data_IF_597317664690
#
_entry.id   IF_597317664690
#
_cell.length_a   1.000
_cell.length_b   1.000
_cell.length_c   1.000
_cell.angle_alpha   90.00
_cell.angle_beta   90.00
_cell.angle_gamma   90.00
#
_symmetry.space_group_name_H-M   'P 1'
#
loop_
_entity.id
_entity.type
_entity.pdbx_description
1 polymer ?
#
# COMPACT_ATOMS: atom_id res chain seq x y z
N UNK A 1 17.21 -14.29 13.42
CA UNK A 1 16.10 -15.24 13.32
C UNK A 1 15.24 -14.85 14.84
N UNK A 2 16.07 -14.81 16.17
CA UNK A 2 15.20 -14.73 16.88
C UNK A 2 14.70 -13.02 17.59
N UNK A 3 14.84 -12.47 17.13
CA UNK A 3 14.24 -11.15 16.67
C UNK A 3 12.89 -11.22 15.77
N UNK A 4 13.18 -11.74 14.73
CA UNK A 4 11.87 -12.27 13.51
C UNK A 4 10.64 -13.10 14.44
N UNK A 5 11.37 -13.62 15.56
CA UNK A 5 10.26 -15.07 16.38
C UNK A 5 9.81 -14.23 17.29
N UNK A 6 10.19 -13.34 17.73
CA UNK A 6 9.99 -12.03 18.51
C UNK A 6 9.25 -11.19 18.17
N UNK A 7 9.54 -10.22 17.25
CA UNK A 7 8.62 -9.81 16.40
C UNK A 7 7.00 -10.71 15.92
N UNK A 8 7.20 -11.61 15.07
CA UNK A 8 5.87 -12.41 14.83
C UNK A 8 5.42 -12.87 16.32
N UNK A 9 5.44 -13.20 17.15
CA UNK A 9 4.59 -13.32 18.33
C UNK A 9 4.19 -12.28 18.80
N UNK A 10 4.85 -11.20 19.13
CA UNK A 10 4.74 -9.48 19.45
C UNK A 10 3.23 -9.58 18.48
N UNK A 11 3.09 -9.49 17.58
CA UNK A 11 2.24 -9.23 16.38
C UNK A 11 0.91 -9.94 16.57
N UNK A 12 1.01 -11.34 16.89
CA UNK A 12 -0.12 -12.36 17.17
C UNK A 12 -0.61 -11.81 18.27
N UNK A 13 -0.25 -11.61 19.37
CA UNK A 13 -0.61 -11.22 20.59
C UNK A 13 -2.01 -10.05 20.39
N UNK A 14 -0.96 -9.41 19.67
CA UNK A 14 -1.96 -8.12 19.37
C UNK A 14 -2.71 -7.86 18.35
N UNK A 15 -2.78 -8.66 16.99
CA UNK A 15 -3.92 -9.23 16.12
C UNK A 15 -3.86 -10.46 15.75
N UNK A 16 -4.16 -11.44 16.75
CA UNK A 16 -4.56 -12.66 16.78
C UNK A 16 -5.35 -13.46 15.19
N UNK A 17 -6.58 -12.69 14.97
CA UNK A 17 -7.40 -13.38 13.91
C UNK A 17 -6.88 -12.64 12.75
N UNK A 18 -6.56 -11.33 12.00
CA UNK A 18 -5.99 -11.32 10.83
C UNK A 18 -4.67 -11.92 10.42
N UNK A 19 -3.95 -12.91 11.58
CA UNK A 19 -2.92 -13.75 11.28
C UNK A 19 -3.10 -14.94 11.21
N UNK A 20 -3.81 -15.54 11.56
CA UNK A 20 -4.24 -16.82 12.22
C UNK A 20 -5.22 -16.95 10.91
N UNK A 21 -6.32 -16.16 10.46
CA UNK A 21 -7.19 -16.49 9.18
C UNK A 21 -6.44 -16.12 7.56
N UNK A 22 -5.03 -16.36 7.78
CA UNK A 22 -4.76 -15.99 6.40
C UNK A 22 -5.25 -17.27 5.30
N UNK A 23 -5.37 -16.49 3.92
CA UNK A 23 -5.54 -17.52 2.78
C UNK A 23 -4.60 -18.93 3.18
N UNK A 24 -3.07 -18.47 3.22
CA UNK A 24 -2.14 -19.76 3.31
C UNK A 24 -2.90 -20.61 4.48
N UNK A 25 -3.17 -20.07 5.43
CA UNK A 25 -3.60 -20.96 6.92
C UNK A 25 -5.42 -21.64 6.54
N UNK A 26 -6.07 -20.69 5.53
CA UNK A 26 -7.10 -21.52 5.06
C UNK A 26 -7.45 -22.44 4.27
N UNK A 27 -6.27 -22.74 2.74
CA UNK A 27 -5.83 -23.70 2.03
C UNK A 27 -4.90 -25.01 2.52
N UNK A 28 -4.10 -24.47 4.06
CA UNK A 28 -3.75 -25.00 4.93
C UNK A 28 -4.57 -26.19 5.45
N UNK A 29 -6.10 -25.47 5.91
CA UNK A 29 -7.03 -26.16 6.34
C UNK A 29 -7.76 -26.82 5.73
N UNK A 30 -7.62 -26.27 4.53
CA UNK A 30 -8.31 -26.92 3.29
C UNK A 30 -7.69 -28.65 2.44
N UNK A 31 -6.23 -28.37 2.63
CA UNK A 31 -5.54 -29.53 2.24
C UNK A 31 -5.19 -30.45 3.40
N UNK A 32 -5.55 -29.57 4.58
CA UNK A 32 -5.83 -30.81 6.08
C UNK A 32 -6.86 -31.78 5.74
N UNK A 33 -8.30 -30.90 5.55
CA UNK A 33 -9.48 -31.97 5.78
C UNK A 33 -9.87 -32.75 4.12
N UNK A 34 -8.88 -32.25 3.41
CA UNK A 34 -8.25 -33.65 1.92
C UNK A 34 -7.37 -34.92 2.44
N UNK A 35 -6.51 -34.52 3.01
CA UNK A 35 -5.26 -35.50 2.86
C UNK A 35 -6.09 -36.33 4.38
N UNK A 36 -6.81 -35.83 5.68
CA UNK A 36 -7.53 -36.34 6.39
C UNK A 36 -8.07 -37.66 6.21
N UNK A 37 -9.08 -37.07 5.12
CA UNK A 37 -10.16 -38.27 4.06
C UNK A 37 -9.39 -39.26 3.95
N UNK A 38 -8.33 -38.70 3.11
CA UNK A 38 -7.39 -40.37 2.04
C UNK A 38 -6.85 -41.02 3.57
N UNK A 39 -6.58 -40.28 4.23
CA UNK A 39 -5.13 -40.63 5.40
C UNK A 39 -6.61 -42.07 6.28
N UNK A 40 -8.13 -41.58 6.59
CA UNK A 40 -8.85 -42.60 7.04
C UNK A 40 -9.55 -43.42 6.10
N UNK A 41 -8.91 -43.67 4.46
CA UNK A 41 -9.22 -44.56 3.82
C UNK A 41 -7.61 -45.25 4.10
N UNK A 42 -6.75 -44.91 4.28
CA UNK A 42 -5.46 -46.02 4.33
C UNK A 42 -4.94 -46.28 5.52
N UNK A 43 -5.36 -45.68 7.05
CA UNK A 43 -5.33 -46.08 7.99
C UNK A 43 -4.12 -45.69 8.31
N UNK A 44 -3.06 -44.88 8.10
CA UNK A 44 -2.00 -44.72 7.99
C UNK A 44 -1.51 -43.26 7.13
N UNK A 45 -0.40 -42.70 7.95
CA UNK A 45 0.08 -41.16 7.59
C UNK A 45 -0.43 -39.90 8.13
N UNK A 46 -1.13 -40.20 9.21
CA UNK A 46 -2.11 -39.01 9.77
C UNK A 46 -0.66 -38.19 10.40
N UNK A 47 0.49 -38.80 11.36
CA UNK A 47 1.70 -37.99 11.35
C UNK A 47 2.21 -37.27 10.24
N UNK A 48 2.70 -37.14 9.51
CA UNK A 48 2.71 -36.53 8.18
C UNK A 48 2.08 -35.65 7.97
N UNK A 49 0.86 -35.88 7.72
CA UNK A 49 -0.38 -34.64 7.25
C UNK A 49 0.09 -33.97 7.84
N UNK A 50 -0.25 -34.32 9.44
CA UNK A 50 -0.04 -33.12 10.55
C UNK A 50 1.43 -32.15 10.05
N UNK A 51 2.12 -32.77 10.30
CA UNK A 51 3.57 -32.52 9.80
C UNK A 51 3.35 -31.03 9.12
N UNK A 52 2.67 -31.62 7.36
CA UNK A 52 2.69 -30.55 6.61
C UNK A 52 1.91 -29.57 6.82
N UNK A 53 0.63 -29.73 7.45
CA UNK A 53 -0.31 -28.57 7.98
C UNK A 53 0.26 -27.69 8.83
N UNK A 54 0.98 -27.91 9.71
CA UNK A 54 2.00 -27.52 11.19
C UNK A 54 2.81 -26.64 10.23
N UNK A 55 3.59 -26.91 9.39
CA UNK A 55 4.62 -26.26 8.44
C UNK A 55 4.05 -24.96 7.94
N UNK A 56 3.01 -25.50 7.07
CA UNK A 56 2.04 -24.41 6.29
C UNK A 56 1.71 -23.16 7.34
N UNK A 57 1.08 -23.85 8.31
CA UNK A 57 0.57 -22.93 9.26
C UNK A 57 1.74 -21.47 10.14
N UNK A 58 2.50 -22.17 10.07
CA UNK A 58 4.23 -21.61 10.35
C UNK A 58 4.23 -20.62 9.69
N UNK A 59 4.29 -21.14 7.93
CA UNK A 59 4.88 -20.19 7.00
C UNK A 59 3.70 -19.09 6.70
N UNK A 60 2.54 -19.58 6.89
CA UNK A 60 1.66 -18.66 6.87
C UNK A 60 1.38 -17.46 7.76
N UNK A 61 1.52 -17.51 8.89
CA UNK A 61 1.21 -16.48 10.05
C UNK A 61 2.69 -16.17 9.91
N UNK A 62 4.11 -16.33 9.70
CA UNK A 62 5.30 -15.72 9.95
C UNK A 62 5.26 -14.77 8.30
N UNK A 63 4.73 -14.99 7.20
CA UNK A 63 4.15 -14.27 5.83
C UNK A 63 3.29 -13.04 6.36
N UNK A 64 2.26 -13.41 7.03
CA UNK A 64 1.60 -12.20 7.98
C UNK A 64 2.15 -11.62 8.67
N UNK A 65 2.79 -11.93 9.31
CA UNK A 65 4.07 -11.13 10.65
C UNK A 65 4.55 -10.05 9.22
N UNK A 66 5.20 -10.17 8.58
CA UNK A 66 6.37 -9.51 7.44
C UNK A 66 5.24 -8.53 7.00
N UNK A 67 4.21 -9.26 6.19
CA UNK A 67 3.32 -8.10 6.13
C UNK A 67 2.87 -6.87 7.06
N UNK A 68 2.53 -7.44 8.36
CA UNK A 68 2.11 -6.27 9.32
C UNK A 68 3.23 -5.40 9.73
N UNK A 69 4.29 -5.85 9.96
CA UNK A 69 5.72 -5.11 10.64
C UNK A 69 5.71 -4.19 8.96
N UNK A 70 5.89 -4.46 7.97
CA UNK A 70 6.23 -3.41 7.09
C UNK A 70 4.83 -2.24 6.55
N UNK A 71 3.41 -2.79 6.30
CA UNK A 71 2.93 -1.26 7.19
C UNK A 71 2.21 -0.79 8.09
N UNK A 72 2.88 -1.23 9.41
CA UNK A 72 2.91 -0.39 10.30
C UNK A 72 3.97 0.18 11.03
N UNK A 73 5.20 -0.31 11.04
CA UNK A 73 6.69 0.45 10.89
C UNK A 73 7.19 0.57 10.01
N UNK A 74 7.10 0.59 8.92
CA UNK A 74 8.23 0.65 8.13
C UNK A 74 7.43 1.91 6.73
N UNK A 75 8.39 2.65 5.92
CA UNK A 75 8.12 3.66 4.89
C UNK A 75 7.04 3.16 3.82
N UNK A 76 6.13 3.37 4.25
CA UNK A 76 5.16 2.65 2.26
C UNK A 76 5.14 3.43 1.66
N UNK A 77 5.28 3.53 -0.10
CA UNK A 77 4.73 4.14 -0.89
C UNK A 77 3.27 4.29 -0.86
N UNK A 78 2.59 5.27 -1.24
CA UNK A 78 1.28 5.83 -0.91
C UNK A 78 1.14 6.45 -2.60
N UNK A 79 0.33 5.34 -3.29
CA UNK A 79 -0.23 6.33 -4.85
C UNK A 79 -1.13 7.39 -4.65
N UNK A 80 -1.10 8.24 -4.99
CA UNK A 80 -2.04 9.40 -4.97
C UNK A 80 -2.39 9.86 -6.81
N UNK A 81 -3.23 9.64 -7.15
CA UNK A 81 -3.77 10.54 -7.95
C UNK A 81 -4.65 11.55 -8.09
N UNK A 82 -3.96 13.20 -8.51
CA UNK A 82 -4.58 14.28 -8.62
C UNK A 82 -4.90 14.61 -10.44
N UNK A 83 -6.07 14.95 -10.39
CA UNK A 83 -6.81 14.95 -11.54
C UNK A 83 -7.70 16.07 -11.72
N UNK A 84 -6.77 17.09 -12.80
CA UNK A 84 -7.86 18.50 -12.27
C UNK A 84 -8.47 18.99 -14.02
N UNK A 85 -9.44 18.89 -14.33
CA UNK A 85 -10.18 19.57 -15.70
C UNK A 85 -9.53 18.64 -16.97
N UNK A 86 -9.43 17.73 -16.78
CA UNK A 86 -8.92 16.83 -18.05
C UNK A 86 -9.87 15.38 -18.08
N UNK A 87 -9.98 14.82 -19.36
CA UNK A 87 -11.04 13.83 -19.69
C UNK A 87 -10.41 12.39 -19.33
N UNK A 88 -9.13 12.32 -18.83
CA UNK A 88 -8.33 10.96 -18.60
C UNK A 88 -8.36 10.32 -17.55
N UNK A 89 -8.48 9.03 -17.47
CA UNK A 89 -9.19 7.93 -16.13
C UNK A 89 -7.99 7.67 -15.20
N UNK A 90 -8.91 8.73 -14.11
CA UNK A 90 -7.90 8.21 -13.12
C UNK A 90 -7.47 6.95 -12.31
N UNK A 91 -8.61 5.79 -12.67
CA UNK A 91 -8.51 4.41 -11.92
C UNK A 91 -7.23 4.19 -12.83
N UNK A 92 -7.44 3.97 -14.39
CA UNK A 92 -5.87 3.60 -15.02
C UNK A 92 -4.69 4.13 -14.54
N UNK A 93 -4.41 5.34 -14.23
CA UNK A 93 -3.36 6.07 -13.50
C UNK A 93 -3.25 5.57 -12.11
N UNK A 94 -3.96 5.44 -11.25
CA UNK A 94 -4.00 4.59 -10.04
C UNK A 94 -3.83 3.38 -10.27
N UNK A 95 -4.17 2.35 -11.38
CA UNK A 95 -3.58 1.46 -11.47
C UNK A 95 -2.22 1.47 -12.02
N UNK A 96 -1.92 1.71 -12.95
CA UNK A 96 -0.47 2.32 -13.42
C UNK A 96 0.60 2.40 -11.96
N UNK A 97 0.19 2.88 -11.57
CA UNK A 97 1.03 3.38 -9.95
C UNK A 97 1.08 2.11 -8.96
N UNK A 98 0.18 1.77 -8.80
CA UNK A 98 0.51 0.25 -8.16
C UNK A 98 1.22 -0.85 -8.57
N UNK A 99 0.72 -1.35 -10.05
CA UNK A 99 1.52 -1.86 -10.56
C UNK A 99 3.05 -1.88 -10.59
N UNK A 100 3.53 -0.36 -10.66
CA UNK A 100 4.61 0.10 -10.12
C UNK A 100 5.17 -0.36 -9.28
N UNK A 101 4.32 0.17 -8.21
CA UNK A 101 5.04 -0.49 -6.49
C UNK A 101 5.11 -2.05 -6.57
N UNK A 102 4.55 -2.70 -7.18
CA UNK A 102 4.21 -4.48 -7.00
C UNK A 102 5.31 -4.47 -7.67
N UNK A 103 5.96 -3.81 -8.36
CA UNK A 103 7.36 -4.69 -9.16
C UNK A 103 8.41 -4.50 -7.85
N UNK A 104 8.26 -3.67 -7.25
CA UNK A 104 8.81 -4.04 -5.89
C UNK A 104 8.86 -4.92 -5.09
N UNK A 105 8.86 -6.51 -5.36
CA UNK A 105 8.81 -7.82 -4.91
C UNK A 105 8.28 -7.54 -2.95
N UNK A 106 8.41 -6.78 -2.55
CA UNK A 106 8.09 -6.46 -1.00
C UNK A 106 6.84 -5.73 -0.85
N UNK A 107 6.02 -5.20 -2.21
CA UNK A 107 5.06 -4.81 -2.12
C UNK A 107 3.45 -5.19 -2.93
N UNK A 108 3.73 -6.86 -2.73
CA UNK A 108 2.90 -7.43 -3.26
C UNK A 108 1.76 -7.62 -3.02
N UNK A 109 0.81 -7.23 -4.20
CA UNK A 109 -0.82 -7.06 -3.61
C UNK A 109 -1.06 -5.84 -2.76
N UNK A 110 -0.61 -4.93 -3.51
CA UNK A 110 -0.20 -3.21 -2.22
C UNK A 110 -1.56 -3.22 -2.07
N UNK A 111 -2.67 -2.51 -2.93
CA UNK A 111 -3.76 -2.61 -3.48
C UNK A 111 -4.56 -3.11 -1.88
N UNK A 112 -4.67 -4.42 -1.65
CA UNK A 112 -5.55 -5.55 -0.81
C UNK A 112 -4.89 -4.83 0.82
N UNK A 113 -3.49 -4.62 0.79
CA UNK A 113 -3.16 -4.87 1.70
C UNK A 113 -3.35 -3.32 2.73
N UNK A 114 -3.11 -2.65 1.51
CA UNK A 114 -3.21 -0.83 2.01
C UNK A 114 -4.58 -0.75 2.34
N UNK A 115 -5.83 -1.35 1.86
CA UNK A 115 -7.10 -1.23 2.51
C UNK A 115 -7.25 -2.22 3.98
N UNK A 116 -6.46 -3.30 4.04
CA UNK A 116 -6.56 -4.58 5.07
C UNK A 116 -5.96 -3.48 6.08
N UNK A 117 -4.76 -3.19 6.21
CA UNK A 117 -4.29 -3.15 7.44
C UNK A 117 -3.99 -1.48 7.92
N UNK A 118 -4.11 -0.48 6.61
CA UNK A 118 -4.38 0.64 6.93
C UNK A 118 -6.20 1.16 6.65
N UNK A 119 -6.70 0.61 6.02
CA UNK A 119 -8.11 1.05 6.12
C UNK A 119 -7.92 2.26 4.79
N UNK A 120 -7.77 2.29 3.81
CA UNK A 120 -7.11 3.41 2.86
C UNK A 120 -7.45 2.29 1.53
N UNK A 121 -8.98 3.04 0.66
CA UNK A 121 -9.46 3.00 -0.26
C UNK A 121 -9.45 3.28 -1.23
N UNK A 122 -9.04 2.75 -2.49
CA UNK A 122 -9.17 3.24 -4.12
C UNK A 122 -9.33 4.97 -4.04
N UNK A 123 -10.68 5.12 -3.33
CA UNK A 123 -11.67 6.67 -3.64
C UNK A 123 -10.49 7.20 -2.56
N UNK A 124 -10.12 6.99 -1.59
CA UNK A 124 -9.19 7.87 -0.49
C UNK A 124 -8.17 8.34 -1.31
N UNK A 125 -8.14 7.64 -2.72
CA UNK A 125 -6.07 8.38 -3.07
C UNK A 125 -6.22 8.67 -4.52
N UNK A 126 -7.59 8.87 -4.77
CA UNK A 126 -8.04 10.25 -6.06
C UNK A 126 -8.75 11.40 -5.78
N UNK A 127 -8.19 12.30 -6.29
CA UNK A 127 -8.50 13.82 -5.86
C UNK A 127 -8.66 14.07 -7.44
N UNK A 128 -9.85 14.35 -7.90
CA UNK A 128 -10.94 14.99 -8.90
C UNK A 128 -11.27 15.95 -8.47
N UNK A 129 -10.66 17.37 -9.68
CA UNK A 129 -11.29 18.33 -9.54
C UNK A 129 -12.26 18.75 -10.85
N UNK A 130 -13.48 18.29 -10.58
CA UNK A 130 -14.57 18.61 -11.87
C UNK A 130 -15.13 19.78 -12.23
N UNK A 131 -14.72 20.51 -11.27
CA UNK A 131 -15.70 21.82 -10.58
C UNK A 131 -14.64 23.08 -12.06
N UNK A 132 -15.92 23.34 -12.91
CA UNK A 132 -16.03 24.73 -13.73
C UNK A 132 -14.69 25.31 -14.35
N UNK A 133 -14.76 26.32 -14.56
CA UNK A 133 -13.40 27.00 -14.77
C UNK A 133 -12.28 26.61 -14.14
N UNK A 134 -10.86 26.56 -14.23
CA UNK A 134 -10.05 26.55 -13.87
C UNK A 134 -9.31 27.72 -13.21
N UNK A 135 -9.93 28.60 -13.70
CA UNK A 135 -9.56 30.36 -13.68
C UNK A 135 -10.36 30.66 -12.35
N UNK A 136 -11.43 29.96 -11.73
CA UNK A 136 -12.07 30.72 -10.45
C UNK A 136 -11.16 29.99 -9.34
N UNK A 137 -10.65 31.09 -8.84
CA UNK A 137 -9.83 31.38 -7.91
C UNK A 137 -9.76 30.44 -6.18
N UNK A 138 -11.31 30.71 -6.53
CA UNK A 138 -12.49 30.43 -4.86
C UNK A 138 -11.97 28.56 -4.77
N UNK A 139 -12.53 28.28 -5.92
CA UNK A 139 -13.33 26.95 -6.13
C UNK A 139 -11.42 25.89 -6.59
N UNK A 140 -10.81 26.97 -6.93
CA UNK A 140 -9.37 26.18 -6.60
C UNK A 140 -8.47 25.85 -5.56
N UNK A 141 -8.46 27.28 -5.08
CA UNK A 141 -8.36 27.26 -3.47
C UNK A 141 -8.84 26.30 -2.25
N UNK A 142 -10.32 26.27 -2.63
CA UNK A 142 -10.87 25.21 -1.52
C UNK A 142 -10.86 24.01 -2.10
N UNK A 143 -10.53 23.60 -3.57
CA UNK A 143 -9.90 22.07 -4.01
C UNK A 143 -8.66 22.10 -3.24
N UNK A 144 -7.53 22.89 -3.39
CA UNK A 144 -5.99 22.79 -2.78
C UNK A 144 -6.38 22.72 -1.56
N UNK A 145 -7.66 23.13 0.09
CA UNK A 145 -7.96 23.32 0.90
C UNK A 145 -8.09 21.65 1.00
N UNK A 146 -9.33 21.10 0.23
CA UNK A 146 -9.70 19.96 0.57
C UNK A 146 -8.25 18.45 0.34
N UNK A 147 -7.69 18.76 -0.70
CA UNK A 147 -6.72 18.32 -1.10
C UNK A 147 -5.37 18.44 0.06
N UNK A 148 -4.92 19.60 0.71
CA UNK A 148 -3.99 18.83 2.05
C UNK A 148 -4.79 18.51 2.80
N UNK A 149 -6.11 18.74 3.29
CA UNK A 149 -6.91 18.12 4.75
C UNK A 149 -7.08 16.52 4.21
N UNK A 150 -7.28 16.15 3.50
CA UNK A 150 -7.18 14.48 2.88
C UNK A 150 -5.60 13.72 3.37
N UNK A 151 -4.94 14.61 2.53
CA UNK A 151 -3.63 13.93 2.39
C UNK A 151 -3.12 13.72 3.98
N UNK A 152 -2.86 14.88 4.85
CA UNK A 152 -3.01 14.79 6.32
C UNK A 152 -4.22 13.69 6.90
N UNK A 153 -5.20 13.40 6.45
CA UNK A 153 -5.98 13.00 6.95
C UNK A 153 -5.73 11.22 6.73
N UNK A 154 -4.91 11.09 5.28
CA UNK A 154 -4.72 9.58 4.81
C UNK A 154 -2.86 9.79 5.44
N UNK A 155 -1.98 10.61 6.17
CA UNK A 155 -0.82 10.50 6.58
C UNK A 155 -1.13 10.18 8.32
N UNK A 156 -2.35 10.20 8.79
CA UNK A 156 -2.57 9.87 10.19
C UNK A 156 -2.96 8.53 9.82
N UNK A 157 -3.45 7.94 9.07
CA UNK A 157 -3.42 6.58 8.92
C UNK A 157 -2.41 5.62 8.40
N UNK A 158 -1.16 6.64 7.62
CA UNK A 158 0.48 5.93 7.35
C UNK A 158 0.99 6.02 8.40
N UNK A 159 2.25 4.96 8.69
CA UNK A 159 3.30 5.02 9.64
C UNK A 159 4.01 6.31 9.02
N UNK A 160 4.99 6.62 10.24
CA UNK A 160 6.04 8.00 10.23
C UNK A 160 6.51 8.67 9.03
N UNK A 161 6.82 7.77 8.31
CA UNK A 161 7.61 7.86 6.47
C UNK A 161 6.81 7.46 5.54
N UNK A 162 6.13 8.15 5.06
CA UNK A 162 5.33 8.24 4.06
C UNK A 162 6.16 8.59 2.88
N UNK A 163 5.89 7.80 1.78
CA UNK A 163 6.60 8.05 0.39
C UNK A 163 5.26 8.41 -0.30
N UNK A 164 5.01 9.73 -1.00
CA UNK A 164 3.77 9.62 -1.89
C UNK A 164 4.19 9.55 -3.55
N UNK A 165 3.95 8.61 -4.44
CA UNK A 165 3.62 8.00 -5.46
C UNK A 165 2.99 8.84 -5.83
N UNK A 166 3.37 10.44 -6.62
CA UNK A 166 2.39 11.24 -7.49
C UNK A 166 1.94 10.84 -8.89
N UNK A 167 0.72 10.25 -9.49
CA UNK A 167 0.48 10.65 -10.46
C UNK A 167 -0.17 11.95 -10.94
N UNK A 168 -0.04 13.06 -11.72
CA UNK A 168 -0.56 14.76 -12.13
C UNK A 168 -0.90 14.15 -13.00
N UNK A 169 -2.53 14.88 -13.48
CA UNK A 169 -2.86 14.96 -15.32
C UNK A 169 -4.25 16.61 -14.75
N UNK A 170 -3.18 17.18 -15.37
CA UNK A 170 -3.83 18.60 -15.53
C UNK A 170 -3.07 19.68 -15.84
N UNK A 171 -3.32 20.87 -15.87
CA UNK A 171 -2.28 21.98 -16.34
C UNK A 171 -1.64 22.10 -14.99
N UNK A 172 -0.11 22.45 -16.15
CA UNK A 172 1.34 22.43 -14.93
C UNK A 172 1.20 23.57 -13.84
N UNK A 173 0.56 24.62 -14.33
CA UNK A 173 0.47 25.89 -13.27
C UNK A 173 -0.45 25.47 -12.14
N UNK A 174 -1.39 24.28 -11.62
CA UNK A 174 -1.85 23.84 -10.64
C UNK A 174 -0.70 22.75 -10.07
N UNK A 175 -0.45 22.17 -10.94
CA UNK A 175 1.01 20.97 -10.52
C UNK A 175 1.64 21.73 -9.65
N UNK A 176 2.13 22.95 -10.12
CA UNK A 176 3.09 23.93 -9.13
C UNK A 176 2.01 24.23 -7.44
N UNK A 177 1.21 24.32 -7.48
CA UNK A 177 0.68 24.40 -6.33
C UNK A 177 0.54 22.83 -5.55
N UNK A 178 0.37 21.71 -6.21
CA UNK A 178 -0.04 20.50 -5.80
C UNK A 178 1.26 20.09 -4.83
N UNK A 179 2.07 20.55 -5.83
CA UNK A 179 3.64 20.25 -5.33
C UNK A 179 4.29 20.69 -3.79
N UNK A 180 3.78 22.50 -3.87
CA UNK A 180 4.11 22.88 -2.60
C UNK A 180 3.23 22.29 -1.37
N UNK A 181 2.16 21.50 -1.65
CA UNK A 181 1.29 21.12 -0.84
C UNK A 181 2.06 19.80 -0.31
N UNK A 182 2.92 18.96 -1.43
CA UNK A 182 3.39 17.95 -1.07
C UNK A 182 5.11 17.89 -0.63
N UNK A 183 5.50 19.48 -0.41
CA UNK A 183 7.07 19.40 -0.66
C UNK A 183 7.59 19.30 1.01
N UNK A 184 6.88 19.02 1.80
CA UNK A 184 7.19 18.40 3.24
C UNK A 184 7.16 17.27 3.30
N UNK A 185 7.01 16.65 2.00
CA UNK A 185 6.74 15.19 2.52
C UNK A 185 7.46 14.47 1.09
N UNK A 186 8.23 13.08 1.38
CA UNK A 186 8.95 12.42 0.09
C UNK A 186 8.07 12.52 -0.39
N UNK A 187 7.84 12.07 -2.32
CA UNK A 187 7.43 12.21 -3.10
C UNK A 187 8.06 11.45 -4.19
N UNK A 188 7.40 10.99 -5.08
CA UNK A 188 7.79 10.62 -6.41
C UNK A 188 6.91 10.52 -7.56
N UNK A 189 7.51 11.85 -8.51
CA UNK A 189 6.19 12.21 -9.08
C UNK A 189 6.40 11.35 -10.16
N UNK A 190 5.45 11.17 -11.03
CA UNK A 190 4.89 10.28 -12.18
C UNK A 190 4.59 10.79 -13.68
N UNK A 191 5.00 10.83 -14.91
CA UNK A 191 4.27 11.46 -15.92
C UNK A 191 4.02 10.20 -16.92
N UNK A 192 2.99 10.29 -16.93
CA UNK A 192 2.01 10.09 -18.15
C UNK A 192 3.19 9.81 -20.01
N UNK A 193 3.18 8.38 -20.19
CA UNK A 193 3.78 8.61 -21.59
C UNK A 193 2.97 7.88 -22.60
N UNK A 194 2.78 8.77 -23.48
CA UNK A 194 1.50 8.40 -24.48
C UNK A 194 2.53 7.16 -25.23
N UNK A 195 3.53 6.92 -25.29
CA UNK A 195 3.92 5.78 -26.83
C UNK A 195 4.70 4.27 -26.03
N UNK A 196 4.12 4.33 -25.03
CA UNK A 196 4.62 3.27 -23.85
C UNK A 196 2.70 2.83 -22.85
N UNK A 197 1.88 3.43 -23.27
CA UNK A 197 0.50 3.67 -22.30
C UNK A 197 0.83 3.28 -20.90
N UNK A 198 1.89 4.16 -20.33
CA UNK A 198 2.62 3.95 -19.01
C UNK A 198 2.84 4.93 -17.97
N UNK A 199 3.28 5.00 -16.58
CA UNK A 199 3.81 6.29 -16.33
C UNK A 199 5.08 5.70 -15.72
N UNK A 200 5.78 6.94 -15.85
CA UNK A 200 7.52 6.90 -15.59
C UNK A 200 7.83 7.94 -14.31
N UNK A 201 8.72 7.40 -13.54
CA UNK A 201 8.91 8.43 -12.56
C UNK A 201 9.84 9.90 -13.85
N UNK A 202 9.70 10.62 -13.04
CA UNK A 202 10.63 12.20 -13.76
C UNK A 202 11.17 12.56 -12.58
N UNK A 203 10.75 12.87 -11.32
CA UNK A 203 11.15 13.20 -10.09
C UNK A 203 11.31 12.82 -9.15
N UNK A 204 12.26 12.28 -8.09
CA UNK A 204 12.10 11.97 -6.56
C UNK A 204 12.19 12.71 -5.57
N UNK A 205 11.12 13.72 -4.61
CA UNK A 205 11.65 14.16 -3.90
C UNK A 205 12.16 13.48 -2.61
N UNK A 206 13.45 12.94 -2.55
CA UNK A 206 13.69 12.55 -1.12
C UNK A 206 13.32 13.47 0.15
N UNK A 207 12.75 13.09 1.09
CA UNK A 207 12.85 13.94 2.69
C UNK A 207 13.99 13.77 3.25
N UNK A 208 14.90 15.19 3.14
CA UNK A 208 16.34 15.03 3.71
C UNK A 208 15.93 15.81 5.39
N UNK A 209 16.07 14.73 6.38
CA UNK A 209 16.10 14.93 7.50
C UNK A 209 17.97 14.87 7.46
N UNK A 210 17.98 16.56 8.18
CA UNK A 210 19.63 16.26 8.20
C UNK A 210 20.11 15.75 9.28
N UNK A 211 21.31 14.54 8.58
CA UNK A 211 21.96 14.10 9.57
C UNK A 211 22.42 15.14 11.09
N UNK A 212 21.42 14.34 12.34
CA UNK A 212 21.83 14.72 13.57
C UNK A 212 23.72 15.18 13.65
N UNK A 213 24.14 15.84 13.39
CA UNK A 213 25.78 16.36 13.90
C UNK A 213 25.70 14.99 15.25
N UNK A 214 26.25 14.12 15.33
CA UNK A 214 27.02 13.61 16.63
C UNK A 214 27.87 15.03 16.88
N UNK A 215 27.84 15.56 18.14
CA UNK A 215 28.81 16.41 18.63
C UNK A 215 29.57 15.06 19.68
#
# INVERSE_FOLDING_TARGET
MLESLKNVLGNLRLYPYNIIFNPLTNTALMIASILALIADQFGQGYYLIFLIILALVIIGIWRESQKYDLYKHRSIPLPIVVKIANPADSNKALQSLFNIIETENKYKDHKNNLDKYLNITETDLIFNYSCGDIYDQETLKAFLHILRYNLEKLKKKTPQNTIIYLAYIGLISVAIMVGTILATEGAKIFQYNKYSDSYYPLVEMSNHRPKERKF
#
